data_IF_327432981089
#
_entry.id   IF_327432981089
#
_cell.length_a   1.000
_cell.length_b   1.000
_cell.length_c   1.000
_cell.angle_alpha   90.00
_cell.angle_beta   90.00
_cell.angle_gamma   90.00
#
_symmetry.space_group_name_H-M   'P 1'
#
loop_
_entity.id
_entity.type
_entity.pdbx_description
1 polymer ?
#
# COMPACT_ATOMS: atom_id res chain seq x y z
N UNK A 1 -37.21 77.17 -7.53
CA UNK A 1 -37.10 75.69 -7.95
C UNK A 1 -36.44 75.16 -7.06
N UNK A 2 -36.15 74.57 -5.86
CA UNK A 2 -35.24 73.69 -4.96
C UNK A 2 -35.41 72.25 -5.08
N UNK A 3 -33.61 71.99 -6.24
CA UNK A 3 -33.70 70.49 -6.30
C UNK A 3 -33.51 69.70 -5.50
N UNK A 4 -34.31 68.83 -4.98
CA UNK A 4 -33.75 68.03 -3.79
C UNK A 4 -33.22 66.83 -4.28
N UNK A 5 -31.97 66.28 -3.74
CA UNK A 5 -30.87 65.76 -4.09
C UNK A 5 -31.49 64.34 -3.19
N UNK A 6 -31.66 63.18 -3.57
CA UNK A 6 -31.60 62.37 -2.83
C UNK A 6 -30.61 61.51 -3.41
N UNK A 7 -29.59 61.17 -2.33
CA UNK A 7 -28.67 60.29 -1.56
C UNK A 7 -29.23 59.00 -1.60
N UNK A 8 -29.18 58.10 -2.68
CA UNK A 8 -29.01 56.80 -2.32
C UNK A 8 -28.33 56.32 -1.77
N UNK A 9 -27.98 55.78 -0.60
CA UNK A 9 -26.74 54.79 0.11
C UNK A 9 -27.28 54.04 -0.50
N UNK A 10 -26.26 53.45 -1.04
CA UNK A 10 -26.40 51.68 -1.43
C UNK A 10 -25.62 51.07 0.11
N UNK A 11 -26.74 50.48 0.73
CA UNK A 11 -26.29 49.69 1.86
C UNK A 11 -25.20 48.64 1.72
N UNK A 12 -24.09 48.69 1.40
CA UNK A 12 -23.26 47.48 1.35
C UNK A 12 -23.67 46.33 2.46
N UNK A 13 -24.33 45.82 2.30
CA UNK A 13 -24.32 44.23 3.15
C UNK A 13 -22.51 43.73 2.90
N UNK A 14 -21.84 43.63 3.76
CA UNK A 14 -20.55 43.20 4.17
C UNK A 14 -21.43 41.64 4.76
N UNK A 15 -21.12 40.72 4.03
CA UNK A 15 -21.59 39.12 4.18
C UNK A 15 -20.26 39.04 5.27
N UNK A 16 -19.86 38.93 6.31
CA UNK A 16 -18.68 38.80 7.11
C UNK A 16 -19.16 37.10 7.04
N UNK A 17 -17.81 36.42 6.00
CA UNK A 17 -17.41 35.36 6.14
C UNK A 17 -17.06 35.21 7.20
N UNK A 18 -17.74 34.46 8.26
CA UNK A 18 -17.19 33.85 9.19
C UNK A 18 -16.21 33.18 8.94
N UNK A 19 -14.87 33.07 8.99
CA UNK A 19 -13.82 32.14 9.02
C UNK A 19 -13.98 31.00 9.44
N UNK A 20 -14.14 29.57 9.06
CA UNK A 20 -14.60 28.28 9.81
C UNK A 20 -13.67 28.26 10.49
N UNK A 21 -13.77 27.67 12.01
CA UNK A 21 -12.57 27.11 12.40
C UNK A 21 -12.65 25.36 12.65
N UNK A 22 -11.76 24.62 11.33
CA UNK A 22 -11.52 23.03 11.39
C UNK A 22 -10.16 22.75 12.00
N UNK A 23 -10.54 21.54 12.44
CA UNK A 23 -9.12 20.65 13.17
C UNK A 23 -9.13 19.56 12.04
N UNK A 24 -8.22 19.30 11.33
CA UNK A 24 -8.12 18.36 10.46
C UNK A 24 -7.01 17.55 10.76
N UNK A 25 -7.18 16.66 11.32
CA UNK A 25 -5.84 15.17 11.92
C UNK A 25 -5.77 14.62 11.08
N UNK A 26 -4.21 14.08 10.52
CA UNK A 26 -3.63 13.14 9.55
C UNK A 26 -3.59 11.63 10.49
N UNK A 27 -4.53 11.25 11.27
CA UNK A 27 -4.20 10.07 11.95
C UNK A 27 -3.07 8.77 11.31
N UNK A 28 -3.37 8.58 10.52
CA UNK A 28 -2.48 7.57 9.59
C UNK A 28 -2.71 7.23 8.30
N UNK A 29 -2.39 6.23 7.49
CA UNK A 29 -2.72 5.64 6.32
C UNK A 29 -3.13 4.00 6.82
N UNK A 30 -4.74 3.82 6.39
CA UNK A 30 -5.24 2.67 6.17
C UNK A 30 -4.79 1.58 4.91
N UNK A 31 -4.37 0.15 5.81
CA UNK A 31 -3.81 -1.09 4.43
C UNK A 31 -5.37 -1.30 4.01
N UNK A 32 -5.50 -1.10 3.11
CA UNK A 32 -7.14 -1.60 1.96
C UNK A 32 -7.28 -2.94 2.32
N UNK A 33 -6.45 -3.88 2.66
CA UNK A 33 -6.37 -5.23 2.62
C UNK A 33 -7.18 -5.78 4.33
N UNK A 34 -6.53 -5.20 5.43
CA UNK A 34 -6.32 -5.40 6.70
C UNK A 34 -7.67 -4.66 7.14
N UNK A 35 -7.98 -3.44 6.59
CA UNK A 35 -8.65 -2.26 7.47
C UNK A 35 -7.89 -1.88 8.46
N UNK A 36 -6.79 -2.14 8.58
CA UNK A 36 -6.10 -1.57 10.16
C UNK A 36 -5.22 -0.37 9.53
N UNK A 37 -4.43 0.21 10.73
CA UNK A 37 -3.76 1.64 10.47
C UNK A 37 -2.24 0.81 9.98
N UNK A 38 -1.61 1.17 9.30
CA UNK A 38 -0.33 0.63 8.48
C UNK A 38 0.85 1.73 8.22
N UNK A 39 1.84 1.93 9.26
CA UNK A 39 2.89 2.94 8.66
C UNK A 39 4.18 2.19 8.18
N UNK A 40 3.68 1.04 7.10
CA UNK A 40 4.33 0.75 6.20
C UNK A 40 3.16 0.15 5.12
N UNK A 41 3.80 0.06 3.33
CA UNK A 41 3.51 -0.02 2.63
C UNK A 41 4.50 -1.48 1.65
N UNK A 42 3.96 -2.24 0.88
CA UNK A 42 4.09 -2.76 0.09
C UNK A 42 4.16 -2.60 -1.30
N UNK A 43 4.83 -2.42 -2.42
CA UNK A 43 4.11 -2.41 -4.14
C UNK A 43 5.30 -2.74 -4.88
N UNK A 44 4.58 -3.34 -5.67
CA UNK A 44 6.05 -4.42 -7.01
C UNK A 44 5.57 -2.91 -8.17
N UNK A 45 7.02 -3.12 -8.37
CA UNK A 45 7.74 -1.81 -9.74
C UNK A 45 6.79 -1.85 -10.64
N UNK A 46 5.19 -2.61 -10.95
CA UNK A 46 4.42 -2.17 -12.23
C UNK A 46 3.39 -1.79 -11.40
N UNK A 47 3.31 -1.70 -9.95
CA UNK A 47 1.68 -1.03 -9.17
C UNK A 47 1.98 0.01 -9.15
N UNK A 48 0.26 0.83 -8.98
CA UNK A 48 0.53 2.46 -8.90
C UNK A 48 0.29 2.30 -7.44
N UNK A 49 0.96 3.24 -6.58
CA UNK A 49 1.29 3.41 -5.20
C UNK A 49 -0.32 4.32 -5.45
N UNK A 50 -0.94 3.80 -4.27
CA UNK A 50 -2.51 3.95 -3.91
C UNK A 50 -2.34 4.20 -2.11
N UNK A 51 -2.57 5.55 -1.85
CA UNK A 51 -2.48 5.83 -0.33
C UNK A 51 -3.68 5.78 0.09
N UNK A 52 -3.93 5.58 1.17
CA UNK A 52 -5.58 5.48 2.29
C UNK A 52 -4.91 6.29 3.26
N UNK A 53 -5.16 8.02 3.54
CA UNK A 53 -4.86 8.94 4.77
C UNK A 53 -6.30 8.99 5.52
N UNK A 54 -6.20 8.43 6.54
CA UNK A 54 -7.37 8.49 7.92
C UNK A 54 -7.22 10.37 8.29
N UNK A 55 -8.62 10.79 8.07
CA UNK A 55 -8.48 12.05 8.48
C UNK A 55 -9.71 12.09 9.60
N UNK A 56 -9.54 12.78 10.80
CA UNK A 56 -10.60 13.01 11.15
C UNK A 56 -10.79 14.56 11.32
N UNK A 57 -11.79 15.35 11.33
CA UNK A 57 -12.19 16.83 11.99
C UNK A 57 -12.37 16.89 13.46
N UNK A 58 -11.27 17.55 14.32
CA UNK A 58 -11.55 17.47 15.81
C UNK A 58 -11.66 19.10 16.03
N UNK A 59 -12.47 19.74 14.91
CA UNK A 59 -12.09 21.42 15.42
C UNK A 59 -14.00 21.44 15.18
N UNK A 60 -14.37 23.20 15.43
CA UNK A 60 -15.66 23.30 16.07
C UNK A 60 -16.47 23.51 15.09
N UNK A 61 -16.40 23.53 14.13
CA UNK A 61 -16.49 23.62 12.61
C UNK A 61 -16.64 22.56 11.87
N UNK A 62 -17.44 22.13 10.88
CA UNK A 62 -17.38 21.69 9.61
C UNK A 62 -16.80 22.62 8.49
N UNK A 63 -16.27 22.00 7.48
CA UNK A 63 -16.03 22.76 6.06
C UNK A 63 -17.05 22.91 5.55
N UNK A 64 -17.46 24.35 4.77
CA UNK A 64 -18.23 25.28 4.33
C UNK A 64 -18.37 25.06 3.09
N UNK A 65 -19.44 25.31 2.01
CA UNK A 65 -19.71 25.04 1.16
C UNK A 65 -18.65 26.27 0.49
N UNK A 66 -17.82 25.88 -0.62
CA UNK A 66 -16.55 26.53 -1.76
C UNK A 66 -15.47 26.44 -1.20
N UNK A 67 -15.14 25.96 -0.04
CA UNK A 67 -13.56 25.52 0.82
C UNK A 67 -12.98 24.13 -0.06
N UNK A 68 -11.93 23.91 0.08
CA UNK A 68 -11.44 22.33 -0.55
C UNK A 68 -10.31 21.97 0.50
N UNK A 69 -10.63 20.96 0.75
CA UNK A 69 -9.28 19.87 1.38
C UNK A 69 -8.39 19.62 0.53
N UNK A 70 -7.41 19.84 0.85
CA UNK A 70 -6.12 19.49 -0.24
C UNK A 70 -5.16 18.96 0.86
N UNK A 71 -4.19 18.39 0.26
CA UNK A 71 -3.40 17.10 0.24
C UNK A 71 -2.19 17.73 -0.58
N UNK A 72 -1.12 18.19 0.40
CA UNK A 72 -0.08 18.55 0.04
C UNK A 72 0.88 17.05 0.01
N UNK A 73 1.55 16.35 -1.22
CA UNK A 73 2.38 14.94 -1.11
C UNK A 73 3.65 15.08 -1.55
N UNK A 74 4.20 14.67 -0.28
CA UNK A 74 5.93 14.55 -0.89
C UNK A 74 6.73 13.23 -0.83
N UNK A 75 7.40 12.80 -1.56
CA UNK A 75 8.10 11.65 -1.58
C UNK A 75 9.43 11.69 -1.88
N UNK A 76 9.56 10.69 -1.07
CA UNK A 76 11.57 11.24 -0.33
C UNK A 76 11.72 12.25 -0.31
N UNK A 77 10.91 13.22 0.25
CA UNK A 77 11.39 14.32 0.51
C UNK A 77 11.02 15.55 -0.55
N UNK A 78 10.71 14.58 -1.44
CA UNK A 78 10.32 15.88 -3.35
C UNK A 78 9.13 16.00 -3.05
N UNK A 79 8.60 17.54 -2.79
CA UNK A 79 7.20 18.29 -2.98
C UNK A 79 6.75 17.74 -4.49
N UNK A 80 5.62 17.01 -4.65
CA UNK A 80 4.88 16.78 -5.56
C UNK A 80 3.55 17.54 -6.27
N UNK A 81 3.26 18.23 -5.11
CA UNK A 81 2.52 19.26 -5.18
C UNK A 81 0.87 19.00 -4.33
N UNK A 82 0.15 19.81 -4.69
CA UNK A 82 -1.29 19.62 -4.20
C UNK A 82 -2.28 18.44 -4.74
N UNK A 83 -3.23 17.57 -4.53
CA UNK A 83 -4.17 17.20 -5.07
C UNK A 83 -5.30 17.23 -4.13
N UNK A 84 -6.60 17.54 -4.34
CA UNK A 84 -7.71 17.96 -3.62
C UNK A 84 -9.08 17.80 -3.93
N UNK A 85 -10.09 17.74 -2.97
CA UNK A 85 -11.60 17.87 -3.35
C UNK A 85 -12.10 19.21 -2.69
N UNK A 86 -13.11 19.86 -4.14
CA UNK A 86 -14.10 20.57 -3.60
C UNK A 86 -14.96 20.54 -2.76
N UNK A 87 -15.74 20.92 -1.84
CA UNK A 87 -16.66 20.42 -0.79
C UNK A 87 -18.06 20.42 -1.43
N UNK A 88 -18.16 20.17 -3.04
CA UNK A 88 -18.87 20.16 -3.46
C UNK A 88 -18.73 18.75 -4.45
N UNK A 89 -17.61 18.48 -4.43
CA UNK A 89 -17.31 16.47 -4.61
C UNK A 89 -17.67 15.94 -3.22
N UNK A 90 -17.15 16.70 -1.73
CA UNK A 90 -17.27 16.68 -0.81
C UNK A 90 -18.45 16.40 -0.39
N UNK A 91 -19.73 17.19 -0.72
CA UNK A 91 -21.08 17.21 -0.42
C UNK A 91 -21.57 15.83 0.10
N UNK A 92 -21.41 14.40 -0.63
CA UNK A 92 -22.23 13.15 -0.34
C UNK A 92 -21.40 12.98 1.10
N UNK A 93 -20.09 12.93 1.18
CA UNK A 93 -19.04 12.18 2.79
C UNK A 93 -18.80 13.28 3.66
N UNK A 94 -19.44 12.49 4.85
CA UNK A 94 -19.49 12.76 6.33
C UNK A 94 -18.30 13.53 7.04
N UNK A 95 -17.34 13.69 6.03
CA UNK A 95 -15.85 14.57 6.12
C UNK A 95 -16.14 15.98 6.50
N UNK A 96 -17.15 16.49 5.92
CA UNK A 96 -17.97 17.91 6.35
C UNK A 96 -17.94 17.75 8.21
N UNK A 97 -18.30 16.71 8.57
CA UNK A 97 -18.82 16.87 10.04
C UNK A 97 -17.96 16.93 11.00
N UNK A 98 -18.24 17.15 12.26
CA UNK A 98 -16.64 16.97 13.43
C UNK A 98 -17.16 16.02 13.73
N UNK A 99 -15.87 15.70 14.21
CA UNK A 99 -15.47 13.92 14.88
C UNK A 99 -15.99 12.71 13.78
N UNK A 100 -15.98 13.24 12.53
CA UNK A 100 -16.42 11.67 12.05
C UNK A 100 -14.90 12.07 11.05
N UNK A 101 -14.79 10.58 11.40
CA UNK A 101 -13.46 9.82 10.64
C UNK A 101 -13.69 9.73 8.74
N UNK A 102 -12.94 9.32 7.90
CA UNK A 102 -12.67 9.54 6.83
C UNK A 102 -11.46 8.84 6.35
N UNK A 103 -11.92 8.01 5.23
CA UNK A 103 -10.05 7.55 3.94
C UNK A 103 -10.03 7.97 2.96
N UNK A 104 -9.35 8.89 2.90
CA UNK A 104 -9.45 9.39 1.13
C UNK A 104 -8.48 8.31 0.10
N UNK A 105 -8.57 8.33 -0.49
CA UNK A 105 -7.69 7.53 -1.67
C UNK A 105 -7.17 7.81 -2.97
N UNK A 106 -5.68 8.23 -2.58
CA UNK A 106 -5.36 9.17 -3.25
C UNK A 106 -3.77 7.95 -4.33
N UNK A 107 -4.41 8.02 -5.46
CA UNK A 107 -3.51 7.16 -6.42
C UNK A 107 -2.23 8.10 -6.99
N UNK A 108 -1.25 8.01 -7.04
CA UNK A 108 0.23 8.54 -7.52
C UNK A 108 0.22 7.59 -8.52
N UNK A 109 1.59 7.77 -8.62
CA UNK A 109 2.51 7.39 -9.70
C UNK A 109 2.76 5.93 -9.71
N UNK A 110 3.10 4.89 -11.33
CA UNK A 110 3.19 3.81 -10.60
C UNK A 110 5.30 3.86 -10.15
N UNK A 111 6.41 2.86 -9.82
CA UNK A 111 6.91 2.99 -9.22
C UNK A 111 7.88 3.41 -10.47
N UNK A 112 7.90 3.12 -11.51
CA UNK A 112 8.75 2.97 -12.97
C UNK A 112 8.37 5.00 -13.20
N UNK A 113 6.93 5.61 -13.35
CA UNK A 113 7.29 6.84 -13.38
C UNK A 113 7.52 7.41 -12.54
N UNK A 114 7.64 7.08 -10.55
CA UNK A 114 8.17 8.01 -9.76
C UNK A 114 9.78 8.18 -10.11
N UNK A 115 10.18 7.14 -10.53
CA UNK A 115 10.93 7.66 -11.05
C UNK A 115 11.80 8.14 -12.29
N UNK A 116 10.78 8.35 -12.91
CA UNK A 116 11.19 9.25 -14.34
C UNK A 116 10.44 11.01 -13.66
N UNK A 117 10.10 10.78 -12.48
CA UNK A 117 9.61 12.35 -12.05
C UNK A 117 10.53 12.72 -10.86
N UNK A 118 11.20 12.13 -10.19
CA UNK A 118 11.26 12.68 -8.69
C UNK A 118 13.23 12.08 -8.94
N UNK A 119 13.59 11.20 -9.74
CA UNK A 119 14.82 10.61 -9.97
C UNK A 119 14.69 9.00 -9.36
N UNK A 120 15.95 8.40 -9.24
CA UNK A 120 15.52 7.05 -8.45
C UNK A 120 15.84 7.57 -7.06
N UNK A 121 15.02 6.81 -6.06
CA UNK A 121 14.60 7.05 -4.86
C UNK A 121 14.89 6.22 -4.36
N UNK A 122 15.41 4.86 -4.61
CA UNK A 122 15.64 3.83 -4.12
C UNK A 122 14.53 2.09 -3.79
N UNK A 123 14.77 1.37 -3.21
CA UNK A 123 13.92 0.62 -2.85
C UNK A 123 12.97 0.81 -1.70
N UNK A 124 13.24 2.12 -0.49
CA UNK A 124 12.88 1.98 0.96
C UNK A 124 12.76 3.37 0.85
N UNK A 125 11.67 4.14 1.12
CA UNK A 125 11.26 5.64 1.30
C UNK A 125 9.93 5.87 2.07
N UNK A 126 10.30 7.29 1.56
CA UNK A 126 8.46 7.91 2.54
C UNK A 126 7.88 8.75 1.66
N UNK A 127 6.69 8.27 1.78
CA UNK A 127 5.50 9.11 1.50
C UNK A 127 4.60 10.23 2.59
N UNK A 128 5.14 11.58 2.47
CA UNK A 128 4.29 12.33 3.80
C UNK A 128 3.16 12.98 2.92
N UNK A 129 2.29 12.94 3.94
CA UNK A 129 0.90 13.52 3.47
C UNK A 129 0.79 15.03 4.27
N UNK A 130 0.62 16.38 3.63
CA UNK A 130 0.36 17.31 5.03
C UNK A 130 -0.73 17.75 4.14
N UNK A 131 -2.13 17.97 5.21
CA UNK A 131 -3.66 18.78 4.59
C UNK A 131 -3.38 20.03 5.03
N UNK A 132 -4.13 20.70 4.21
CA UNK A 132 -4.22 21.90 3.92
C UNK A 132 -5.91 22.31 3.69
N UNK A 133 -6.52 23.55 4.17
CA UNK A 133 -7.65 24.12 3.51
C UNK A 133 -7.29 25.32 2.74
N UNK A 134 -8.40 25.74 2.18
CA UNK A 134 -7.93 26.70 1.06
C UNK A 134 -8.36 28.52 1.72
N UNK A 135 -9.96 28.10 2.35
CA UNK A 135 -10.75 29.15 3.10
C UNK A 135 -10.45 29.12 4.41
N UNK A 136 -11.06 28.05 4.76
CA UNK A 136 -11.33 27.71 6.12
C UNK A 136 -9.81 27.63 6.87
N UNK A 137 -9.46 28.36 8.41
CA UNK A 137 -8.20 28.47 9.19
C UNK A 137 -8.60 27.12 10.13
N UNK A 138 -7.51 26.20 10.08
CA UNK A 138 -6.97 25.18 10.66
C UNK A 138 -6.15 25.66 12.28
N UNK A 139 -7.10 24.86 13.02
CA UNK A 139 -6.69 25.51 14.61
C UNK A 139 -5.62 24.91 15.50
N UNK A 140 -5.16 23.16 14.69
CA UNK A 140 -3.96 22.15 15.34
C UNK A 140 -3.36 22.24 14.00
N UNK A 141 -2.51 22.83 13.08
CA UNK A 141 -1.97 22.75 11.82
C UNK A 141 -0.97 21.18 12.07
N UNK A 142 -0.52 21.36 13.33
CA UNK A 142 0.75 20.50 13.82
C UNK A 142 0.41 19.11 13.74
N UNK A 143 -0.89 18.63 14.09
CA UNK A 143 -1.39 17.41 13.22
C UNK A 143 -1.40 17.17 12.27
N UNK A 144 -1.60 17.86 11.10
CA UNK A 144 -1.81 17.81 9.72
C UNK A 144 -1.00 16.90 8.75
N UNK A 145 0.25 16.38 9.47
CA UNK A 145 1.13 15.87 8.76
C UNK A 145 0.77 14.26 9.46
N UNK A 146 1.44 13.21 8.11
CA UNK A 146 1.54 12.06 8.60
C UNK A 146 2.16 11.29 7.61
N UNK A 147 3.19 10.50 7.37
CA UNK A 147 3.88 9.90 6.76
C UNK A 147 3.82 8.07 7.00
N UNK A 148 4.13 7.79 5.79
CA UNK A 148 4.03 6.10 5.38
C UNK A 148 5.66 5.72 4.64
N UNK A 149 5.88 4.53 4.85
CA UNK A 149 7.09 3.73 4.37
C UNK A 149 6.99 3.14 3.55
N UNK A 150 7.21 3.11 2.44
CA UNK A 150 7.03 2.72 1.47
C UNK A 150 8.24 1.34 0.57
N UNK A 151 7.83 0.28 0.71
CA UNK A 151 8.98 -0.52 0.19
C UNK A 151 8.14 -0.92 -1.44
N UNK A 152 9.03 -0.62 -1.94
CA UNK A 152 9.03 -0.82 -3.54
C UNK A 152 10.19 -2.15 -3.80
N UNK A 153 9.82 -3.46 -4.29
CA UNK A 153 10.36 -4.23 -4.61
C UNK A 153 9.58 -5.58 -5.15
N UNK A 154 10.03 -6.64 -6.18
CA UNK A 154 9.22 -7.57 -5.92
C UNK A 154 9.12 -8.05 -4.55
N UNK A 155 8.00 -7.83 -3.91
CA UNK A 155 7.23 -9.00 -3.16
C UNK A 155 6.88 -10.19 -3.71
N UNK A 156 6.73 -10.06 -5.24
CA UNK A 156 6.59 -11.43 -5.42
C UNK A 156 8.08 -12.34 -4.77
N UNK A 157 7.01 -13.36 -3.43
CA UNK A 157 7.28 -14.39 -3.95
C UNK A 157 7.22 -14.57 -5.74
N UNK A 158 8.23 -14.06 -6.09
CA UNK A 158 8.03 -15.26 -7.58
C UNK A 158 7.50 -15.86 -7.29
N UNK A 159 5.89 -16.40 -8.17
CA UNK A 159 5.77 -17.63 -8.33
C UNK A 159 6.23 -17.96 -9.73
N UNK A 160 7.31 -18.50 -9.70
CA UNK A 160 8.60 -19.06 -10.36
C UNK A 160 7.37 -19.59 -11.02
N UNK A 161 6.93 -19.35 -12.38
CA UNK A 161 6.02 -20.16 -13.13
C UNK A 161 5.74 -21.20 -12.87
N UNK A 162 4.23 -21.52 -12.73
CA UNK A 162 4.02 -23.12 -11.99
C UNK A 162 5.22 -24.41 -12.79
N UNK A 163 5.12 -23.71 -14.51
CA UNK A 163 5.81 -24.97 -15.48
C UNK A 163 7.25 -25.07 -15.62
N UNK A 164 8.03 -24.96 -14.46
CA UNK A 164 9.63 -25.00 -14.74
C UNK A 164 9.99 -26.05 -14.22
N UNK A 165 9.65 -26.52 -12.81
CA UNK A 165 9.91 -27.70 -11.71
C UNK A 165 9.00 -28.66 -11.74
N UNK A 166 9.07 -29.57 -11.94
CA UNK A 166 7.58 -30.60 -11.49
C UNK A 166 8.73 -31.70 -11.05
N UNK A 167 7.72 -32.65 -9.92
CA UNK A 167 8.06 -33.56 -8.71
C UNK A 167 6.87 -34.20 -8.83
N UNK A 168 7.74 -35.14 -9.71
CA UNK A 168 6.76 -36.44 -9.89
C UNK A 168 7.31 -38.26 -9.41
N UNK A 169 6.51 -39.10 -9.09
CA UNK A 169 5.16 -39.37 -9.42
C UNK A 169 5.13 -38.72 -7.61
N UNK A 170 3.56 -38.30 -7.77
CA UNK A 170 2.70 -37.59 -6.80
C UNK A 170 1.12 -38.40 -6.81
N UNK A 171 0.84 -39.39 -5.83
CA UNK A 171 1.48 -40.31 -4.78
C UNK A 171 2.94 -40.79 -5.21
N UNK A 172 3.84 -40.80 -4.47
CA UNK A 172 5.15 -41.79 -4.71
C UNK A 172 5.52 -42.57 -4.16
N UNK A 173 6.07 -43.62 -4.08
CA UNK A 173 6.34 -44.86 -3.33
C UNK A 173 7.97 -45.16 -3.42
N UNK A 174 8.62 -45.36 -4.05
CA UNK A 174 9.93 -45.43 -3.97
C UNK A 174 10.75 -44.43 -4.19
N UNK A 175 10.90 -43.50 -5.71
CA UNK A 175 11.28 -42.37 -5.75
C UNK A 175 10.55 -41.34 -6.20
N UNK A 176 10.96 -40.08 -5.84
CA UNK A 176 10.42 -38.50 -6.25
C UNK A 176 11.64 -38.06 -7.44
N UNK A 177 10.99 -38.14 -8.57
CA UNK A 177 11.66 -37.03 -9.41
C UNK A 177 11.44 -35.40 -9.61
N UNK A 178 12.36 -34.57 -9.98
CA UNK A 178 12.10 -33.36 -10.05
C UNK A 178 12.94 -32.80 -11.16
N UNK A 179 12.42 -32.35 -12.22
CA UNK A 179 12.70 -31.92 -13.24
C UNK A 179 13.14 -30.34 -13.31
N UNK A 180 14.11 -29.91 -14.39
CA UNK A 180 14.60 -28.36 -14.18
C UNK A 180 14.97 -28.30 -12.46
N UNK A 181 15.72 -28.59 -12.31
CA UNK A 181 16.48 -28.42 -10.67
C UNK A 181 17.63 -28.29 -10.63
N UNK A 182 18.48 -27.90 -11.91
CA UNK A 182 20.15 -28.03 -12.03
C UNK A 182 20.66 -26.86 -11.42
N UNK A 183 21.24 -27.21 -10.30
CA UNK A 183 22.15 -25.88 -9.29
C UNK A 183 21.38 -26.13 -8.27
N UNK A 184 19.89 -26.15 -8.14
CA UNK A 184 19.40 -25.62 -6.81
C UNK A 184 20.11 -26.91 -5.83
N UNK A 185 19.43 -26.46 -4.70
CA UNK A 185 19.42 -26.65 -3.15
C UNK A 185 18.09 -27.57 -2.90
N UNK A 186 17.76 -28.74 -2.79
CA UNK A 186 16.69 -29.61 -2.96
C UNK A 186 16.89 -30.10 -1.38
N UNK A 187 15.66 -30.02 -0.74
CA UNK A 187 15.58 -29.77 0.83
C UNK A 187 14.07 -30.53 1.56
N UNK A 188 13.97 -31.81 1.63
CA UNK A 188 12.85 -32.27 1.90
C UNK A 188 12.33 -32.72 3.36
N UNK A 189 11.23 -32.02 3.91
CA UNK A 189 10.93 -32.43 5.24
C UNK A 189 9.44 -33.01 5.48
N UNK A 190 9.24 -33.62 6.64
CA UNK A 190 8.28 -34.24 7.53
C UNK A 190 7.15 -33.17 8.16
N UNK A 191 5.94 -33.13 8.22
CA UNK A 191 4.96 -32.70 8.60
C UNK A 191 5.33 -32.11 9.70
N UNK A 192 6.16 -32.59 10.72
CA UNK A 192 6.79 -31.58 12.02
C UNK A 192 8.29 -30.77 11.79
N UNK A 193 8.27 -30.42 10.55
CA UNK A 193 9.24 -29.62 10.14
C UNK A 193 10.37 -30.38 9.95
N UNK A 194 11.25 -31.69 10.01
CA UNK A 194 12.51 -32.23 10.38
C UNK A 194 12.79 -32.49 8.97
N UNK A 195 14.02 -32.18 8.73
CA UNK A 195 14.37 -32.29 7.30
C UNK A 195 15.16 -34.40 7.19
N UNK A 196 14.16 -34.53 5.89
CA UNK A 196 14.35 -35.90 5.86
C UNK A 196 15.79 -36.14 4.77
N UNK A 197 16.09 -35.21 3.64
CA UNK A 197 16.78 -35.49 2.74
C UNK A 197 17.36 -34.19 2.43
N UNK A 198 18.34 -33.60 2.05
CA UNK A 198 18.76 -32.40 1.53
C UNK A 198 20.25 -32.79 0.48
N UNK A 199 20.02 -32.58 -0.86
CA UNK A 199 20.67 -32.02 -1.99
C UNK A 199 21.16 -31.03 -2.50
N UNK A 200 22.81 -30.14 -2.10
CA UNK A 200 23.65 -29.74 -2.58
C UNK A 200 23.76 -29.42 -4.24
N UNK A 201 23.46 -28.41 -4.77
CA UNK A 201 23.66 -28.26 -6.52
C UNK A 201 22.85 -29.71 -6.73
N UNK A 202 21.52 -30.31 -7.24
CA UNK A 202 21.38 -30.76 -7.71
C UNK A 202 21.33 -30.77 -9.51
N UNK A 203 21.10 -32.10 -10.30
CA UNK A 203 20.89 -32.04 -11.22
C UNK A 203 20.23 -31.54 -12.09
N UNK A 204 19.94 -31.63 -12.95
CA UNK A 204 18.84 -30.86 -14.04
C UNK A 204 17.54 -31.79 -13.90
N UNK A 205 17.78 -33.04 -14.03
CA UNK A 205 16.52 -34.31 -12.92
C UNK A 205 17.16 -35.18 -12.31
N UNK A 206 16.59 -34.61 -11.46
CA UNK A 206 17.19 -35.04 -9.84
C UNK A 206 16.05 -36.04 -9.00
N UNK A 207 16.78 -37.01 -8.79
CA UNK A 207 15.97 -38.31 -7.99
C UNK A 207 16.19 -38.22 -6.70
N UNK A 208 15.13 -38.34 -5.91
CA UNK A 208 15.05 -38.30 -4.51
C UNK A 208 14.66 -40.29 -4.09
N UNK A 209 15.34 -41.17 -2.99
CA UNK A 209 15.42 -42.37 -2.77
C UNK A 209 13.98 -42.11 -1.96
N UNK A 210 12.94 -42.40 -2.13
CA UNK A 210 11.67 -42.05 -0.78
C UNK A 210 11.31 -43.78 0.02
N UNK A 211 12.75 -44.38 -0.48
CA UNK A 211 12.03 -45.93 -0.10
C UNK A 211 12.21 -46.14 1.22
N UNK A 212 12.37 -45.39 1.79
CA UNK A 212 13.06 -45.66 3.16
C UNK A 212 12.10 -44.19 4.30
N UNK A 213 11.33 -43.10 3.40
CA UNK A 213 10.20 -42.81 3.99
C UNK A 213 9.06 -43.37 4.75
N UNK A 214 8.77 -42.99 5.88
CA UNK A 214 7.55 -43.39 5.70
C UNK A 214 6.00 -42.59 5.23
N UNK A 215 5.04 -43.92 5.16
CA UNK A 215 3.89 -43.27 4.83
C UNK A 215 3.45 -41.84 5.28
N UNK A 216 3.26 -40.65 4.34
CA UNK A 216 2.97 -39.40 4.81
C UNK A 216 2.82 -38.18 3.57
N UNK A 217 2.89 -37.42 4.44
CA UNK A 217 3.06 -35.92 3.79
C UNK A 217 4.30 -35.50 3.71
N UNK A 218 4.81 -35.06 2.33
CA UNK A 218 6.43 -34.22 2.86
C UNK A 218 6.15 -33.03 2.02
N UNK A 219 7.20 -32.06 2.03
CA UNK A 219 7.14 -30.56 1.73
C UNK A 219 8.71 -30.78 0.98
N UNK A 220 8.84 -30.45 -0.23
CA UNK A 220 10.01 -30.58 -0.91
C UNK A 220 10.18 -29.16 -1.08
N UNK A 221 11.20 -27.74 -0.90
CA UNK A 221 11.75 -26.84 -1.10
C UNK A 221 12.79 -27.05 -1.82
N UNK A 222 12.89 -26.48 -3.23
CA UNK A 222 13.55 -26.54 -4.09
C UNK A 222 14.29 -24.76 -4.31
N UNK A 223 15.41 -24.56 -3.80
CA UNK A 223 15.92 -23.06 -3.59
C UNK A 223 17.10 -22.94 -5.03
N UNK A 224 16.89 -21.88 -6.01
CA UNK A 224 17.88 -21.83 -6.94
C UNK A 224 18.04 -20.24 -6.78
N UNK A 225 18.77 -19.74 -5.84
CA UNK A 225 19.58 -18.23 -5.90
C UNK A 225 18.05 -17.47 -4.81
N UNK A 226 17.85 -16.64 -5.52
CA UNK A 226 16.43 -15.60 -4.69
C UNK A 226 15.80 -16.47 -4.84
N UNK A 227 15.58 -17.46 -5.76
CA UNK A 227 14.05 -18.17 -6.37
C UNK A 227 13.84 -19.80 -5.23
N UNK A 228 12.88 -19.88 -4.50
CA UNK A 228 12.22 -20.93 -3.61
C UNK A 228 10.68 -21.37 -4.15
N UNK A 229 11.06 -22.44 -4.58
CA UNK A 229 9.82 -23.30 -5.56
C UNK A 229 9.37 -24.30 -3.47
N UNK A 230 8.26 -24.70 -3.71
CA UNK A 230 7.33 -25.93 -2.44
C UNK A 230 6.26 -26.41 -3.19
N UNK A 231 7.16 -27.54 -3.02
CA UNK A 231 5.44 -28.39 -3.52
C UNK A 231 5.22 -29.87 -2.37
N UNK A 232 4.24 -29.93 -2.47
CA UNK A 232 3.59 -31.30 -1.54
C UNK A 232 3.67 -32.21 -2.15
N UNK A 233 4.49 -33.17 -1.64
CA UNK A 233 4.38 -34.80 -2.43
C UNK A 233 3.99 -35.89 -1.24
N UNK A 234 2.91 -36.93 -1.17
CA UNK A 234 2.67 -37.72 -1.04
C UNK A 234 3.08 -39.07 -1.18
N UNK A 235 3.63 -39.82 0.18
CA UNK A 235 4.09 -40.92 0.05
C UNK A 235 3.43 -41.75 0.48
N UNK A 236 3.28 -42.91 -0.36
CA UNK A 236 2.58 -44.34 -0.33
C UNK A 236 2.99 -45.58 -0.52
N UNK A 237 2.59 -46.58 0.35
CA UNK A 237 3.09 -47.88 0.05
C UNK A 237 2.02 -48.53 0.30
#
# INVERSE_FOLDING_TARGET
MKKLFTLFAAMVTFVALNAQNVDYELMGFIDPASQEFSEEMHISMTDTLIIYPYIVNNGPDALANGDSLLFNISVAGIDLGYVGWSTAELAQNELLDVNTGWVASIGLFTAAQMDQYVGYIGTDFEVCVTLATQIATDVDPSNNNSCVHVYRGTTAISEVAEGEVNVYPNPATTVINIDNAEGAQISVYDLSGRMVSNINNASANQTIDASNLAKGMYIVRIANGNNVITKKVSVVR
#
